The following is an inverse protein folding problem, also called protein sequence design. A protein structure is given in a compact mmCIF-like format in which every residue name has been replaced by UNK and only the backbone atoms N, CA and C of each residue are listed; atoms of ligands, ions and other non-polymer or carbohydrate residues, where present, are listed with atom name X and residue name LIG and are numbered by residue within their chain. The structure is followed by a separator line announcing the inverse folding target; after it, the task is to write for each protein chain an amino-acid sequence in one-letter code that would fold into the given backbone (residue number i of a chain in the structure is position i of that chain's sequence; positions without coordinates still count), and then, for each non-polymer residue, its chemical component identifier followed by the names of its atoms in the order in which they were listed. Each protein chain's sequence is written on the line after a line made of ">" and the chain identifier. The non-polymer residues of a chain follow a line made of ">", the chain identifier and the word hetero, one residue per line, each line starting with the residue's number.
data_IF_205600863472
#
_entry.id   IF_205600863472
#
_cell.length_a   1.000
_cell.length_b   1.000
_cell.length_c   1.000
_cell.angle_alpha   90.00
_cell.angle_beta   90.00
_cell.angle_gamma   90.00
#
_symmetry.space_group_name_H-M   'P 1'
#
loop_
_entity.id
_entity.type
_entity.pdbx_description
1 polymer ?
#
# COMPACT_ATOMS: atom_id res chain seq x y z
N UNK A 1 -15.29 13.25 1.38
CA UNK A 1 -13.98 13.80 1.05
C UNK A 1 -13.71 12.79 0.12
N UNK A 2 -13.33 13.16 -1.31
CA UNK A 2 -12.97 12.28 -2.41
C UNK A 2 -11.70 12.56 -2.55
N UNK A 3 -10.46 11.67 -2.52
CA UNK A 3 -9.04 11.76 -2.73
C UNK A 3 -8.82 11.27 -4.28
N UNK A 4 -8.64 12.44 -4.84
CA UNK A 4 -8.23 12.22 -6.29
C UNK A 4 -6.69 12.24 -6.60
N UNK A 5 -6.43 12.31 -7.66
CA UNK A 5 -5.28 12.03 -8.57
C UNK A 5 -4.34 13.53 -8.22
N UNK A 6 -5.62 14.36 -7.93
CA UNK A 6 -5.08 15.68 -8.16
C UNK A 6 -4.47 16.52 -6.49
N UNK A 7 -5.32 15.64 -5.51
CA UNK A 7 -5.24 15.87 -4.02
C UNK A 7 -3.59 15.49 -3.75
N UNK A 8 -2.51 16.11 -3.25
CA UNK A 8 -1.30 15.15 -2.68
C UNK A 8 -1.79 14.56 -1.20
N UNK A 9 -1.44 13.47 -0.96
CA UNK A 9 -2.14 12.95 -0.04
C UNK A 9 -0.62 12.57 0.90
N UNK A 10 0.29 12.48 0.04
CA UNK A 10 1.38 12.45 0.78
C UNK A 10 1.80 13.12 2.36
N UNK A 11 2.12 12.94 3.03
CA UNK A 11 2.10 13.51 4.87
C UNK A 11 0.83 13.33 5.09
N UNK A 12 -0.29 13.11 4.81
CA UNK A 12 -1.55 13.14 5.64
C UNK A 12 -1.79 12.48 6.09
N UNK A 13 -2.58 12.67 7.29
CA UNK A 13 -3.42 12.20 8.85
C UNK A 13 -4.40 11.30 8.01
N UNK A 14 -4.80 10.16 7.43
CA UNK A 14 -5.81 9.20 7.57
C UNK A 14 -6.11 8.48 8.36
N UNK A 15 -5.34 8.55 9.55
CA UNK A 15 -5.58 7.32 10.87
C UNK A 15 -7.07 7.14 10.79
N UNK A 16 -7.26 5.43 10.75
CA UNK A 16 -8.61 5.02 11.03
C UNK A 16 -9.71 5.10 10.01
N UNK A 17 -9.18 5.82 8.86
CA UNK A 17 -10.31 6.26 7.87
C UNK A 17 -10.64 4.72 7.82
N UNK A 18 -11.44 4.51 6.76
CA UNK A 18 -11.75 3.38 5.64
C UNK A 18 -12.13 3.98 4.12
N UNK A 19 -10.98 3.00 3.38
CA UNK A 19 -11.11 2.69 1.89
C UNK A 19 -11.71 1.57 1.84
N UNK A 20 -12.78 0.65 2.39
CA UNK A 20 -12.87 -0.28 2.13
C UNK A 20 -13.83 -0.65 0.93
N UNK A 21 -13.12 -1.51 -0.06
CA UNK A 21 -14.07 -1.65 -1.59
C UNK A 21 -13.83 -0.45 -2.16
N UNK A 22 -12.99 0.26 -1.90
CA UNK A 22 -13.06 1.42 -2.66
C UNK A 22 -12.20 1.28 -4.19
N UNK A 23 -11.92 2.31 -4.96
CA UNK A 23 -10.96 2.19 -6.03
C UNK A 23 -9.99 3.32 -6.08
N UNK A 24 -8.81 3.31 -5.53
CA UNK A 24 -7.78 3.98 -5.70
C UNK A 24 -7.15 4.62 -6.86
N UNK A 25 -7.24 6.04 -7.62
CA UNK A 25 -6.56 6.08 -8.72
C UNK A 25 -5.71 7.13 -8.65
N UNK A 26 -4.28 6.50 -8.66
CA UNK A 26 -2.91 7.14 -9.03
C UNK A 26 -2.95 8.19 -7.79
N UNK A 27 -3.34 8.05 -6.46
CA UNK A 27 -2.78 8.08 -5.08
C UNK A 27 -2.26 8.46 -4.69
N UNK A 28 -0.94 9.33 -4.53
CA UNK A 28 0.27 9.33 -4.07
C UNK A 28 0.02 9.46 -1.79
N UNK A 29 -0.14 8.62 -1.34
CA UNK A 29 0.01 8.05 0.13
C UNK A 29 1.81 8.06 0.50
N UNK A 30 2.50 8.11 -0.27
CA UNK A 30 3.85 7.99 0.33
C UNK A 30 3.99 8.89 0.99
N UNK A 31 4.69 8.57 2.43
CA UNK A 31 4.77 8.79 3.79
C UNK A 31 3.57 9.40 5.07
N UNK A 32 2.64 9.10 4.61
CA UNK A 32 1.36 9.13 5.06
C UNK A 32 1.19 8.45 6.43
N UNK A 33 0.69 8.76 7.11
CA UNK A 33 -0.05 8.27 8.29
C UNK A 33 -1.32 7.66 8.46
N UNK A 34 -1.16 6.33 7.67
CA UNK A 34 -2.57 5.48 7.19
C UNK A 34 -2.63 4.22 8.53
N UNK A 35 -1.99 4.56 9.71
CA UNK A 35 -2.36 3.78 10.96
C UNK A 35 -3.73 3.36 11.10
N UNK A 36 -3.87 2.13 11.71
CA UNK A 36 -5.24 1.84 11.69
C UNK A 36 -6.40 1.70 10.31
N UNK A 37 -6.12 2.35 9.34
CA UNK A 37 -6.69 2.55 8.23
C UNK A 37 -7.27 1.20 7.39
N UNK A 38 -8.54 0.90 7.08
CA UNK A 38 -9.59 -0.31 6.92
C UNK A 38 -9.33 0.14 4.66
N UNK A 39 -8.41 -0.92 4.39
CA UNK A 39 -7.70 -1.35 2.55
C UNK A 39 -8.79 -2.21 2.47
N UNK A 40 -9.23 -3.29 3.04
CA UNK A 40 -10.04 -4.48 2.87
C UNK A 40 -10.76 -4.39 1.61
N UNK A 41 -10.19 -5.53 0.40
CA UNK A 41 -10.97 -5.37 -0.70
C UNK A 41 -10.83 -4.03 -1.60
N UNK A 42 -9.88 -3.29 -1.17
CA UNK A 42 -9.52 -1.96 -2.13
C UNK A 42 -8.95 -2.42 -3.14
N UNK A 43 -9.21 -1.57 -4.30
CA UNK A 43 -8.06 -1.71 -5.77
C UNK A 43 -7.42 -0.21 -5.91
N UNK A 44 -6.00 -0.59 -5.74
CA UNK A 44 -5.24 0.49 -6.08
C UNK A 44 -4.79 0.57 -7.69
N UNK A 45 -5.41 1.63 -8.41
CA UNK A 45 -5.32 1.48 -9.69
C UNK A 45 -3.82 2.50 -10.04
N UNK A 46 -2.55 2.41 -9.62
CA UNK A 46 -1.61 3.01 -9.68
C UNK A 46 -1.73 3.97 -7.84
N UNK A 47 -0.47 4.95 -8.17
CA UNK A 47 -0.16 4.92 -6.47
C UNK A 47 0.54 5.07 -5.62
N UNK A 48 1.39 5.32 -4.45
CA UNK A 48 2.41 4.66 -3.89
C UNK A 48 1.90 4.67 -2.58
N UNK A 49 2.69 3.58 -2.03
CA UNK A 49 2.41 3.63 -0.50
C UNK A 49 3.81 3.27 0.11
N UNK A 50 4.93 4.01 -0.46
CA UNK A 50 5.98 3.84 -0.27
C UNK A 50 6.39 4.73 1.05
N UNK A 51 6.90 4.31 2.32
CA UNK A 51 7.16 4.92 3.17
C UNK A 51 6.35 5.03 4.22
N UNK A 52 4.82 4.60 3.91
CA UNK A 52 3.83 4.97 4.61
C UNK A 52 3.68 4.66 6.17
N UNK A 53 3.08 5.23 7.02
CA UNK A 53 3.27 4.36 8.22
C UNK A 53 1.72 3.59 8.23
N UNK A 54 1.96 2.23 7.96
CA UNK A 54 0.70 1.21 8.18
C UNK A 54 0.37 0.58 9.06
N UNK A 55 0.52 0.99 10.64
CA UNK A 55 0.79 0.28 11.63
C UNK A 55 -0.69 -0.02 11.84
N UNK A 56 -0.91 -1.19 11.82
CA UNK A 56 -2.31 -1.45 12.18
C UNK A 56 -3.54 -1.72 10.84
N UNK A 57 -3.27 -1.11 9.70
CA UNK A 57 -3.79 -0.86 8.56
C UNK A 57 -3.72 -2.56 8.12
N UNK A 58 -4.95 -2.74 7.04
CA UNK A 58 -5.68 -4.05 6.79
C UNK A 58 -6.12 -4.13 5.43
N UNK A 59 -5.40 -4.96 4.70
CA UNK A 59 -5.34 -5.25 3.59
C UNK A 59 -5.60 -6.54 2.89
N UNK A 60 -6.71 -7.10 3.82
CA UNK A 60 -7.29 -8.82 2.94
C UNK A 60 -8.15 -8.24 1.91
N UNK A 61 -7.75 -8.81 0.88
CA UNK A 61 -8.44 -8.78 -0.13
C UNK A 61 -7.88 -7.69 -1.21
N UNK A 62 -7.10 -6.84 -0.88
CA UNK A 62 -6.71 -5.77 -1.51
C UNK A 62 -6.03 -6.28 -2.55
N UNK A 63 -6.14 -5.38 -3.81
CA UNK A 63 -5.42 -5.59 -5.10
C UNK A 63 -4.25 -4.10 -5.16
N UNK A 64 -3.06 -4.69 -5.24
CA UNK A 64 -2.03 -3.72 -4.66
C UNK A 64 -1.24 -3.90 -6.42
N UNK A 65 -1.14 -4.55 -7.22
CA UNK A 65 -0.62 -5.32 -8.32
C UNK A 65 -0.04 -3.92 -9.18
N UNK A 66 -0.93 -2.60 -8.83
CA UNK A 66 -0.48 -1.46 -9.60
C UNK A 66 0.05 -0.21 -8.73
N UNK A 67 0.06 -0.26 -7.64
CA UNK A 67 0.87 0.30 -6.43
C UNK A 67 2.24 0.41 -6.59
N UNK A 68 2.76 1.56 -6.37
CA UNK A 68 4.41 1.18 -5.61
C UNK A 68 4.27 1.21 -4.43
N UNK A 69 5.30 0.01 -4.06
CA UNK A 69 5.46 -0.70 -2.79
C UNK A 69 6.65 -0.71 -2.23
N UNK A 70 7.45 0.33 -3.28
CA UNK A 70 9.27 0.40 -3.00
C UNK A 70 9.31 0.70 -1.82
N UNK A 71 10.47 0.17 -0.94
CA UNK A 71 10.35 0.72 0.46
C UNK A 71 10.00 -0.19 1.44
N UNK A 72 9.09 -1.36 0.79
CA UNK A 72 8.41 -2.31 1.98
C UNK A 72 9.27 -3.00 2.08
N UNK A 73 9.34 -3.38 3.35
CA UNK A 73 10.44 -3.90 3.97
C UNK A 73 9.53 -5.41 4.78
N UNK A 74 10.15 -6.55 4.23
CA UNK A 74 9.51 -8.03 4.87
C UNK A 74 9.20 -7.93 6.36
N UNK A 75 10.00 -6.96 7.45
CA UNK A 75 8.88 -6.77 8.44
C UNK A 75 7.59 -6.69 8.50
N UNK A 76 7.53 -5.35 7.45
CA UNK A 76 5.85 -5.10 7.21
C UNK A 76 5.09 -6.05 6.55
N UNK A 77 5.48 -6.94 5.67
CA UNK A 77 5.10 -7.74 4.90
C UNK A 77 3.59 -8.51 5.56
N UNK A 78 3.61 -8.40 7.04
CA UNK A 78 2.73 -9.41 7.69
C UNK A 78 1.49 -8.39 7.59
N UNK A 79 1.45 -7.11 6.97
CA UNK A 79 0.56 -6.12 7.40
C UNK A 79 0.12 -6.20 6.06
N UNK A 80 0.31 -6.55 4.77
CA UNK A 80 -0.25 -7.48 3.94
C UNK A 80 -0.87 -8.45 3.37
N UNK A 81 -0.83 -9.56 4.99
CA UNK A 81 -1.32 -10.31 4.50
C UNK A 81 -2.77 -10.58 3.72
N UNK A 82 -3.12 -11.73 3.03
CA UNK A 82 -4.22 -11.57 1.81
C UNK A 82 -4.45 -10.74 1.03
N UNK A 83 -3.58 -9.26 0.50
CA UNK A 83 -3.70 -8.62 -0.31
C UNK A 83 -2.99 -9.27 -1.93
N UNK A 84 -3.11 -9.13 -2.96
CA UNK A 84 -2.41 -9.08 -4.10
C UNK A 84 -1.95 -8.17 -4.00
N UNK A 85 -0.32 -8.55 -4.30
CA UNK A 85 0.83 -7.73 -5.41
C UNK A 85 1.64 -8.58 -6.67
N UNK A 86 2.11 -7.92 -7.10
CA UNK A 86 2.75 -8.26 -8.41
C UNK A 86 3.82 -9.24 -8.55
N UNK A 87 4.68 -9.89 -9.45
CA UNK A 87 5.58 -10.62 -9.54
C UNK A 87 7.13 -9.47 -8.95
N UNK A 88 6.92 -7.96 -9.81
CA UNK A 88 7.64 -7.65 -9.72
C UNK A 88 7.90 -6.65 -8.06
N UNK A 89 6.92 -6.56 -7.24
CA UNK A 89 6.71 -6.12 -6.03
C UNK A 89 7.49 -7.85 -5.27
N UNK A 90 6.90 -8.93 -5.31
CA UNK A 90 7.76 -9.78 -4.78
C UNK A 90 8.51 -10.32 -5.14
N UNK A 91 9.10 -9.77 -6.27
CA UNK A 91 11.01 -10.13 -6.56
C UNK A 91 11.52 -8.74 -5.60
N UNK A 92 10.93 -7.75 -5.43
CA UNK A 92 11.90 -6.76 -4.75
C UNK A 92 11.74 -6.89 -3.37
N UNK A 93 10.71 -8.05 -2.70
CA UNK A 93 10.86 -8.47 -1.28
C UNK A 93 12.08 -9.49 -1.09
N UNK A 94 12.02 -10.18 -2.10
CA UNK A 94 13.00 -11.32 -1.76
C UNK A 94 14.43 -11.14 -2.22
N UNK A 95 14.99 -9.65 -3.25
CA UNK A 95 15.93 -9.35 -3.24
C UNK A 95 16.46 -8.48 -2.05
N UNK A 96 15.41 -7.66 -1.14
CA UNK A 96 16.05 -7.43 0.15
C UNK A 96 16.38 -8.32 0.79
N UNK A 97 15.94 -9.78 1.09
CA UNK A 97 17.05 -10.74 1.61
C UNK A 97 18.14 -10.97 1.18
N UNK A 98 18.83 -10.46 0.33
CA UNK A 98 20.12 -10.78 -1.00
C UNK A 98 19.96 -11.96 -1.33
N UNK A 99 18.49 -12.17 -1.92
CA UNK A 99 18.42 -13.51 -2.69
C UNK A 99 17.85 -12.87 -3.71
N UNK A 100 18.24 -14.00 -5.57
CA UNK A 100 18.22 -13.57 -6.52
C UNK A 100 17.15 -14.00 -6.90
N UNK A 101 16.47 -13.23 -7.36
CA UNK A 101 15.16 -13.46 -8.44
C UNK A 101 16.04 -13.77 -10.18
N UNK A 102 15.63 -14.94 -10.80
CA UNK A 102 15.55 -15.20 -11.83
C UNK A 102 14.58 -15.72 -12.81
#
# INVERSE_FOLDING_TARGET
>A
MSLDSTTPASGTHLRGLSFRKATLQQLDLSDADLAGVDFREAIFDGGSLKDAHLKGARFDGADLRKADLSGMRLVDAALFKGATISHQQAAVLVTELGLRVM
#
